data_IF_463041957011
#
_entry.id   IF_463041957011
#
_cell.length_a   1.000
_cell.length_b   1.000
_cell.length_c   1.000
_cell.angle_alpha   90.00
_cell.angle_beta   90.00
_cell.angle_gamma   90.00
#
_symmetry.space_group_name_H-M   'P 1'
#
loop_
_entity.id
_entity.type
_entity.pdbx_description
1 polymer ?
#
# COMPACT_ATOMS: atom_id res chain seq x y z
N UNK A 1 -18.17 -11.89 -24.66
CA UNK A 1 -17.18 -11.55 -25.53
C UNK A 1 -15.97 -11.32 -24.91
N UNK A 2 -14.68 -11.01 -25.08
CA UNK A 2 -13.47 -10.47 -24.17
C UNK A 2 -14.13 -9.04 -24.40
N UNK A 3 -14.68 -8.15 -25.63
CA UNK A 3 -14.93 -6.61 -25.61
C UNK A 3 -16.03 -6.50 -24.56
N UNK A 4 -16.52 -7.54 -24.02
CA UNK A 4 -17.26 -7.12 -22.98
C UNK A 4 -16.76 -6.83 -21.27
N UNK A 5 -15.89 -7.51 -21.31
CA UNK A 5 -14.51 -7.36 -20.13
C UNK A 5 -14.32 -6.13 -20.50
N UNK A 6 -14.00 -5.90 -21.50
CA UNK A 6 -12.76 -4.58 -22.08
C UNK A 6 -13.71 -3.24 -21.40
N UNK A 7 -15.03 -3.50 -21.82
CA UNK A 7 -16.08 -1.91 -21.94
C UNK A 7 -16.11 -1.96 -20.46
N UNK A 8 -16.21 -3.60 -19.53
CA UNK A 8 -16.55 -3.29 -17.74
C UNK A 8 -15.27 -2.85 -17.11
N UNK A 9 -14.30 -2.71 -17.54
CA UNK A 9 -12.65 -2.29 -16.63
C UNK A 9 -12.89 -1.20 -17.27
N UNK A 10 -13.08 -0.15 -18.60
CA UNK A 10 -13.97 1.18 -19.19
C UNK A 10 -14.30 1.59 -18.08
N UNK A 11 -15.82 1.01 -18.24
CA UNK A 11 -17.06 1.56 -16.98
C UNK A 11 -16.64 1.42 -16.00
N UNK A 12 -15.91 0.10 -15.06
CA UNK A 12 -15.41 0.68 -13.54
C UNK A 12 -14.32 2.27 -13.58
N UNK A 13 -13.18 2.13 -14.74
CA UNK A 13 -12.67 3.06 -14.54
C UNK A 13 -13.40 4.88 -14.34
N UNK A 14 -14.48 4.55 -15.61
CA UNK A 14 -15.38 5.95 -14.87
C UNK A 14 -15.98 6.20 -13.93
N UNK A 15 -16.76 4.64 -13.28
CA UNK A 15 -17.43 5.00 -11.82
C UNK A 15 -16.39 5.29 -11.03
N UNK A 16 -15.44 4.65 -10.82
CA UNK A 16 -14.43 4.94 -9.87
C UNK A 16 -13.63 6.86 -9.64
N UNK A 17 -13.73 7.12 -11.04
CA UNK A 17 -13.10 8.20 -11.03
C UNK A 17 -11.73 7.87 -11.23
N UNK A 18 -11.13 6.58 -11.55
CA UNK A 18 -9.74 6.89 -12.27
C UNK A 18 -9.42 7.49 -13.30
N UNK A 19 -10.24 7.30 -14.44
CA UNK A 19 -10.07 7.94 -15.86
C UNK A 19 -11.06 8.95 -15.92
N UNK A 20 -11.35 9.62 -16.79
CA UNK A 20 -12.46 10.53 -17.45
C UNK A 20 -13.21 10.82 -18.58
N UNK A 21 -14.68 10.90 -18.99
CA UNK A 21 -15.46 10.14 -20.10
C UNK A 21 -14.43 10.41 -21.03
N UNK A 22 -13.25 11.83 -21.11
CA UNK A 22 -12.65 12.29 -22.40
C UNK A 22 -11.61 11.48 -22.67
N UNK A 23 -11.39 10.33 -21.41
CA UNK A 23 -10.00 9.33 -21.68
C UNK A 23 -11.14 7.94 -22.32
N UNK A 24 -12.26 7.72 -22.55
CA UNK A 24 -12.57 6.45 -22.94
C UNK A 24 -12.29 5.71 -23.51
N UNK A 25 -12.13 6.32 -24.98
CA UNK A 25 -11.93 5.82 -26.61
C UNK A 25 -10.35 5.48 -26.06
N UNK A 26 -9.43 6.60 -25.46
CA UNK A 26 -8.19 6.24 -25.16
C UNK A 26 -7.75 5.19 -24.74
N UNK A 27 -8.18 5.25 -23.01
CA UNK A 27 -8.36 3.62 -22.71
C UNK A 27 -8.60 2.47 -23.31
N UNK A 28 -9.43 2.66 -23.86
CA UNK A 28 -10.36 1.36 -24.44
C UNK A 28 -9.20 0.58 -25.30
N UNK A 29 -8.56 2.05 -26.30
CA UNK A 29 -7.30 1.09 -27.06
C UNK A 29 -6.17 1.24 -26.49
N UNK A 30 -6.11 1.51 -25.22
CA UNK A 30 -4.37 0.95 -24.64
C UNK A 30 -4.92 -0.43 -23.74
N UNK A 31 -5.68 -0.42 -23.27
CA UNK A 31 -6.38 -2.07 -22.71
C UNK A 31 -6.16 -3.11 -24.15
N UNK A 32 -6.84 -2.84 -25.28
CA UNK A 32 -6.94 -3.62 -26.41
C UNK A 32 -5.19 -4.13 -26.90
N UNK A 33 -4.48 -2.89 -26.83
CA UNK A 33 -2.87 -2.58 -26.92
C UNK A 33 -2.15 -3.90 -25.74
N UNK A 34 -2.60 -3.90 -25.05
CA UNK A 34 -2.19 -4.31 -23.65
C UNK A 34 -2.70 -6.26 -23.94
N UNK A 35 -3.99 -6.17 -24.23
CA UNK A 35 -4.70 -7.70 -24.91
C UNK A 35 -4.22 -7.93 -25.53
N UNK A 36 -3.08 -7.30 -26.90
CA UNK A 36 -3.19 -7.49 -27.99
C UNK A 36 -4.02 -8.03 -28.62
N UNK A 37 -5.03 -6.93 -29.05
CA UNK A 37 -6.38 -7.35 -30.22
C UNK A 37 -6.34 -6.13 -30.49
N UNK A 38 -6.68 -6.23 -32.07
CA UNK A 38 -6.52 -5.56 -33.22
C UNK A 38 -8.15 -4.80 -33.59
N UNK A 39 -8.91 -5.59 -32.87
CA UNK A 39 -10.41 -5.08 -32.92
C UNK A 39 -11.05 -5.26 -31.79
N UNK A 40 -12.05 -4.32 -31.97
CA UNK A 40 -13.02 -4.34 -30.45
C UNK A 40 -14.18 -4.32 -31.25
N UNK A 41 -15.26 -5.66 -31.14
CA UNK A 41 -17.03 -5.49 -31.07
C UNK A 41 -17.62 -4.72 -29.82
N UNK A 42 -18.25 -3.60 -30.32
CA UNK A 42 -18.87 -2.76 -29.06
C UNK A 42 -20.03 -4.20 -28.76
N UNK A 43 -20.22 -3.86 -27.59
CA UNK A 43 -20.84 -4.55 -26.98
C UNK A 43 -22.34 -4.14 -26.86
N UNK A 44 -23.56 -5.07 -27.21
CA UNK A 44 -25.12 -4.15 -27.42
C UNK A 44 -25.96 -4.20 -25.80
N UNK A 45 -26.24 -3.10 -25.78
CA UNK A 45 -26.87 -2.43 -24.28
C UNK A 45 -25.91 -2.02 -23.15
N UNK A 46 -26.27 -2.13 -22.29
CA UNK A 46 -25.93 -1.45 -20.89
C UNK A 46 -24.98 -2.45 -20.59
N UNK A 47 -23.49 -2.00 -20.13
CA UNK A 47 -22.21 -3.10 -19.86
C UNK A 47 -22.38 -3.29 -18.57
N UNK A 48 -23.14 -3.69 -17.03
CA UNK A 48 -22.78 -3.76 -16.45
C UNK A 48 -21.89 -4.66 -15.68
N UNK A 49 -21.10 -4.59 -14.77
CA UNK A 49 -20.44 -5.72 -13.74
C UNK A 49 -20.17 -5.46 -12.28
N UNK A 50 -20.37 -7.29 -11.86
CA UNK A 50 -20.61 -7.33 -10.77
C UNK A 50 -19.14 -6.63 -9.63
N UNK A 51 -18.18 -6.99 -10.17
CA UNK A 51 -16.68 -6.60 -9.23
C UNK A 51 -15.87 -6.44 -10.20
N UNK A 52 -14.52 -6.04 -9.84
CA UNK A 52 -13.27 -5.93 -10.12
C UNK A 52 -12.45 -6.96 -10.75
N UNK A 53 -12.88 -8.01 -9.42
CA UNK A 53 -12.03 -9.62 -9.38
C UNK A 53 -12.21 -10.33 -11.24
N UNK A 54 -13.77 -10.11 -10.91
CA UNK A 54 -14.34 -10.91 -11.84
C UNK A 54 -14.43 -10.46 -13.05
N UNK A 55 -14.22 -9.07 -13.47
CA UNK A 55 -13.64 -8.38 -15.30
C UNK A 55 -11.93 -8.97 -15.56
N UNK A 56 -10.80 -8.52 -13.98
CA UNK A 56 -9.71 -8.75 -13.90
C UNK A 56 -9.71 -10.51 -14.93
N UNK A 57 -10.20 -11.12 -14.20
CA UNK A 57 -10.38 -12.86 -14.06
C UNK A 57 -10.29 -13.32 -15.24
N UNK A 58 -11.59 -12.24 -15.67
CA UNK A 58 -11.78 -12.81 -17.58
C UNK A 58 -10.98 -12.35 -18.67
N UNK A 59 -10.23 -11.24 -18.32
CA UNK A 59 -9.22 -10.55 -19.14
C UNK A 59 -7.72 -11.71 -19.13
N UNK A 60 -7.36 -11.75 -17.50
CA UNK A 60 -6.19 -12.57 -17.54
C UNK A 60 -6.41 -14.32 -18.00
N UNK A 61 -7.57 -14.66 -17.80
CA UNK A 61 -7.60 -16.39 -18.56
C UNK A 61 -7.73 -16.30 -20.00
N UNK A 62 -8.26 -15.24 -20.75
CA UNK A 62 -8.16 -14.68 -21.80
C UNK A 62 -7.15 -14.53 -22.49
N UNK A 63 -6.55 -13.69 -21.91
CA UNK A 63 -5.41 -13.18 -22.61
C UNK A 63 -3.97 -14.88 -22.02
N UNK A 64 -3.82 -15.78 -21.22
CA UNK A 64 -3.62 -16.93 -21.27
C UNK A 64 -3.62 -17.58 -22.13
N UNK A 65 -5.33 -17.63 -22.32
CA UNK A 65 -5.72 -19.17 -23.45
C UNK A 65 -5.14 -18.70 -24.60
N UNK A 66 -4.70 -16.78 -25.05
CA UNK A 66 -4.53 -16.69 -25.94
C UNK A 66 -2.72 -16.73 -26.10
N UNK A 67 -1.94 -17.36 -25.00
CA UNK A 67 -0.80 -17.03 -25.01
C UNK A 67 0.07 -15.91 -24.95
N UNK A 68 -0.65 -14.72 -24.54
CA UNK A 68 -0.67 -13.01 -24.13
C UNK A 68 0.36 -13.36 -22.47
N UNK A 69 -0.19 -14.14 -21.83
CA UNK A 69 0.40 -13.90 -20.53
C UNK A 69 0.81 -15.60 -20.32
N UNK A 70 1.46 -16.32 -19.29
CA UNK A 70 1.90 -17.18 -19.04
C UNK A 70 1.14 -17.54 -17.76
N UNK A 71 0.49 -19.21 -18.05
CA UNK A 71 -0.21 -19.55 -17.06
C UNK A 71 0.12 -20.07 -15.74
N UNK A 72 0.66 -18.79 -14.49
CA UNK A 72 1.40 -19.01 -13.52
C UNK A 72 0.59 -17.84 -12.12
N UNK A 73 0.94 -17.92 -11.46
CA UNK A 73 0.04 -16.81 -10.03
C UNK A 73 0.32 -15.62 -10.61
N UNK A 74 2.04 -15.90 -10.33
CA UNK A 74 2.89 -14.50 -10.42
C UNK A 74 2.95 -13.84 -12.08
N UNK A 75 2.68 -14.87 -12.94
CA UNK A 75 2.38 -14.09 -14.15
C UNK A 75 1.13 -13.24 -14.04
N UNK A 76 -0.08 -13.87 -13.89
CA UNK A 76 -1.34 -13.65 -13.73
C UNK A 76 -1.52 -12.47 -12.94
N UNK A 77 -1.02 -12.26 -12.04
CA UNK A 77 -0.54 -11.09 -10.86
C UNK A 77 0.11 -10.27 -11.35
N UNK A 78 0.90 -9.85 -12.18
CA UNK A 78 1.76 -8.99 -13.16
C UNK A 78 0.88 -8.70 -14.61
N UNK A 79 0.26 -9.45 -15.22
CA UNK A 79 -0.99 -8.93 -16.39
C UNK A 79 -1.70 -8.34 -15.58
N UNK A 80 -2.52 -8.56 -14.33
CA UNK A 80 -3.84 -7.77 -13.75
C UNK A 80 -3.43 -6.66 -13.40
N UNK A 81 -2.32 -6.35 -12.82
CA UNK A 81 -1.76 -5.00 -12.22
C UNK A 81 -0.88 -4.48 -13.31
N UNK A 82 -0.42 -4.63 -14.73
CA UNK A 82 -0.56 -4.05 -15.83
C UNK A 82 -1.81 -3.92 -16.72
N UNK A 83 -3.05 -4.41 -16.37
CA UNK A 83 -4.39 -3.66 -17.00
C UNK A 83 -4.79 -2.60 -16.05
N UNK A 84 -4.53 -2.49 -14.72
CA UNK A 84 -4.95 -1.54 -13.99
C UNK A 84 -3.72 -0.43 -13.95
N UNK A 85 -2.35 -0.56 -14.28
CA UNK A 85 -1.80 0.72 -14.78
C UNK A 85 -2.02 1.24 -15.61
N UNK A 86 -3.03 0.70 -17.20
CA UNK A 86 -3.30 1.40 -18.12
C UNK A 86 -4.63 2.28 -17.35
N UNK A 87 -5.05 2.32 -16.52
CA UNK A 87 -6.55 3.06 -16.19
C UNK A 87 -6.06 3.96 -14.50
N UNK A 88 -4.80 3.72 -14.63
CA UNK A 88 -3.88 4.45 -13.17
C UNK A 88 -3.45 5.80 -13.85
N UNK A 89 -4.19 7.04 -13.01
CA UNK A 89 -3.26 8.28 -13.68
C UNK A 89 -2.11 8.41 -13.56
N UNK A 90 -1.30 9.42 -13.96
CA UNK A 90 0.17 9.81 -13.70
C UNK A 90 0.48 10.31 -12.39
N UNK A 91 1.43 9.81 -11.96
CA UNK A 91 1.98 10.64 -10.88
C UNK A 91 1.55 12.21 -10.35
N UNK A 92 2.10 12.97 -11.12
CA UNK A 92 1.84 14.23 -11.33
C UNK A 92 0.42 14.77 -10.54
N UNK A 93 -0.64 14.02 -11.48
CA UNK A 93 -2.42 14.11 -11.39
C UNK A 93 -2.26 13.68 -9.86
N UNK A 94 -1.83 12.44 -9.65
CA UNK A 94 -2.24 12.25 -8.47
C UNK A 94 -1.74 12.91 -7.01
N UNK A 95 -0.73 14.00 -7.59
CA UNK A 95 -0.23 13.82 -5.97
C UNK A 95 -0.81 15.63 -6.13
N UNK A 96 -0.89 16.52 -7.35
CA UNK A 96 -1.91 17.19 -7.59
C UNK A 96 -3.01 17.48 -6.49
N UNK A 97 -4.09 15.94 -6.88
CA UNK A 97 -5.20 16.35 -5.84
C UNK A 97 -5.17 15.72 -4.63
N UNK A 98 -4.01 15.21 -4.19
CA UNK A 98 -3.51 14.89 -3.06
C UNK A 98 -3.54 16.02 -1.89
N UNK A 99 -2.38 17.24 -2.47
CA UNK A 99 -2.21 17.98 -2.36
C UNK A 99 -3.65 19.12 -2.08
N UNK A 100 -4.38 19.17 -3.31
CA UNK A 100 -5.27 20.07 -3.35
C UNK A 100 -6.29 19.74 -2.17
N UNK A 101 -6.55 18.43 -1.72
CA UNK A 101 -7.61 18.20 -0.72
C UNK A 101 -6.89 17.97 0.98
N UNK A 102 -5.33 17.97 0.83
CA UNK A 102 -4.94 18.11 2.18
C UNK A 102 -4.71 19.84 2.57
N UNK A 103 -4.75 20.68 1.45
CA UNK A 103 -4.75 22.35 1.55
C UNK A 103 -5.87 22.59 1.70
N UNK A 104 -7.58 22.37 1.50
CA UNK A 104 -8.63 22.59 1.06
C UNK A 104 -9.91 22.06 2.14
N UNK A 105 -9.37 20.66 2.58
CA UNK A 105 -10.28 19.86 3.02
C UNK A 105 -9.52 19.34 4.36
N UNK A 106 -8.28 19.34 4.52
CA UNK A 106 -7.13 18.84 5.76
C UNK A 106 -7.04 17.59 5.27
N UNK A 107 -5.71 16.84 6.29
CA UNK A 107 -4.87 15.89 5.92
C UNK A 107 -5.21 14.53 6.18
N UNK A 108 -6.63 14.42 7.08
CA UNK A 108 -7.73 13.35 6.73
C UNK A 108 -8.31 12.92 5.53
N UNK A 109 -8.85 13.95 4.91
CA UNK A 109 -9.67 13.88 3.96
C UNK A 109 -8.29 13.46 2.49
N UNK A 110 -7.59 14.24 2.62
CA UNK A 110 -6.25 13.66 1.49
C UNK A 110 -5.61 12.16 1.64
N UNK A 111 -5.58 11.93 2.47
CA UNK A 111 -5.38 10.25 2.95
C UNK A 111 -6.51 9.28 3.23
N UNK A 112 -7.58 9.48 3.54
CA UNK A 112 -9.12 8.54 3.13
C UNK A 112 -9.11 8.87 1.89
N UNK A 113 -8.95 9.69 0.67
CA UNK A 113 -9.15 9.87 -0.74
C UNK A 113 -8.16 8.87 -0.84
N UNK A 114 -7.07 9.36 -0.70
CA UNK A 114 -5.98 8.38 -1.20
C UNK A 114 -5.88 6.76 -1.10
N UNK A 115 -6.24 6.52 0.09
CA UNK A 115 -6.12 4.97 0.67
C UNK A 115 -7.28 4.42 -0.44
N UNK A 116 -8.43 5.36 -1.00
CA UNK A 116 -9.89 5.23 -1.67
C UNK A 116 -8.99 4.74 -2.96
N UNK A 117 -8.58 5.58 -3.71
CA UNK A 117 -7.89 5.82 -4.96
C UNK A 117 -7.08 4.71 -4.86
N UNK A 118 -5.87 4.11 -4.02
CA UNK A 118 -4.87 2.31 -3.79
C UNK A 118 -5.74 1.46 -3.72
N UNK A 119 -7.01 1.47 -3.57
CA UNK A 119 -7.96 0.28 -3.01
C UNK A 119 -8.99 0.00 -4.82
N UNK A 120 -9.11 1.37 -5.31
CA UNK A 120 -9.51 1.35 -6.54
C UNK A 120 -8.60 1.15 -7.73
N UNK A 121 -7.85 1.19 -7.45
CA UNK A 121 -6.49 1.10 -8.53
C UNK A 121 -5.85 -0.30 -8.20
N UNK A 122 -6.45 -1.18 -7.04
CA UNK A 122 -6.23 -2.76 -6.88
C UNK A 122 -4.90 -2.93 -6.35
N UNK A 123 -3.91 -1.79 -5.95
CA UNK A 123 -2.78 -1.89 -5.71
C UNK A 123 -3.69 -2.25 -4.31
N UNK A 124 -4.21 -1.99 -3.39
CA UNK A 124 -4.57 -2.70 -2.57
C UNK A 124 -5.66 -3.94 -2.66
N UNK A 125 -5.34 -4.81 -3.17
CA UNK A 125 -6.35 -5.99 -3.42
C UNK A 125 -7.30 -6.36 -2.40
N UNK A 126 -8.44 -5.62 -2.03
CA UNK A 126 -9.71 -5.63 -1.06
C UNK A 126 -10.53 -6.73 -1.78
N UNK A 127 -10.52 -7.88 -2.32
CA UNK A 127 -10.94 -9.28 -2.50
C UNK A 127 -9.99 -10.05 -1.88
N UNK A 128 -8.79 -10.17 -1.96
CA UNK A 128 -8.02 -10.28 -0.91
C UNK A 128 -7.59 -10.81 0.40
N UNK A 129 -7.79 -9.00 0.60
CA UNK A 129 -7.77 -8.98 2.14
C UNK A 129 -9.18 -9.08 2.54
N UNK A 130 -10.34 -9.45 2.12
CA UNK A 130 -12.05 -9.95 2.73
C UNK A 130 -11.71 -11.54 3.14
N UNK A 131 -10.66 -12.21 2.48
CA UNK A 131 -9.89 -13.36 2.96
C UNK A 131 -9.78 -13.73 4.06
N UNK A 132 -8.80 -12.59 4.84
CA UNK A 132 -8.20 -12.88 6.02
C UNK A 132 -8.68 -12.79 7.20
N UNK A 133 -8.75 -13.72 8.04
CA UNK A 133 -9.61 -14.30 9.51
C UNK A 133 -8.73 -13.70 10.71
N UNK A 134 -9.58 -12.97 11.64
CA UNK A 134 -9.91 -11.67 12.19
C UNK A 134 -10.61 -11.82 13.24
N UNK A 135 -10.19 -12.22 14.23
CA UNK A 135 -10.68 -12.33 15.68
C UNK A 135 -10.11 -11.46 16.97
N UNK A 136 -11.04 -10.82 17.99
CA UNK A 136 -10.58 -10.10 19.29
C UNK A 136 -10.33 -10.84 20.78
N UNK A 137 -9.56 -11.70 21.17
CA UNK A 137 -9.65 -12.11 22.81
C UNK A 137 -9.51 -11.56 23.81
N UNK A 138 -9.67 -11.91 24.86
CA UNK A 138 -9.91 -11.05 26.09
C UNK A 138 -7.88 -11.30 26.71
N UNK A 139 -7.78 -10.76 27.44
CA UNK A 139 -6.72 -10.87 27.85
C UNK A 139 -6.66 -10.14 29.34
N UNK A 140 -5.45 -10.91 30.48
CA UNK A 140 -5.13 -9.40 31.43
C UNK A 140 -4.48 -8.60 31.40
N UNK A 141 -4.09 -8.04 30.27
CA UNK A 141 -3.29 -7.01 29.56
C UNK A 141 -4.50 -6.21 28.20
N UNK A 142 -5.42 -6.24 28.20
CA UNK A 142 -6.61 -5.84 27.64
C UNK A 142 -7.08 -6.84 26.18
N UNK A 143 -7.70 -6.41 25.44
CA UNK A 143 -8.09 -7.19 24.45
C UNK A 143 -7.09 -7.08 23.03
N UNK A 144 -6.51 -8.54 22.37
CA UNK A 144 -5.44 -8.67 21.84
C UNK A 144 -6.51 -9.04 20.55
N UNK A 145 -6.11 -8.07 19.54
CA UNK A 145 -5.86 -8.46 17.68
C UNK A 145 -5.10 -9.57 17.39
N UNK A 146 -5.59 -10.24 16.80
CA UNK A 146 -5.23 -11.54 16.00
C UNK A 146 -5.65 -11.56 14.72
N UNK A 147 -4.79 -11.47 13.75
CA UNK A 147 -5.18 -11.86 12.02
C UNK A 147 -4.30 -12.76 11.25
N UNK A 148 -4.94 -13.80 10.91
CA UNK A 148 -4.27 -14.48 10.19
C UNK A 148 -4.67 -13.66 8.56
N UNK A 149 -3.57 -13.32 7.98
CA UNK A 149 -2.79 -12.50 6.33
C UNK A 149 -3.16 -13.91 5.44
N UNK A 150 -4.11 -13.55 4.44
CA UNK A 150 -4.25 -14.78 3.51
C UNK A 150 -4.12 -13.91 2.29
N UNK A 151 -3.99 -13.22 2.20
CA UNK A 151 -3.82 -11.71 0.94
C UNK A 151 -2.38 -11.76 0.84
N UNK A 152 -1.40 -12.32 1.08
CA UNK A 152 -0.30 -12.22 0.93
C UNK A 152 -0.03 -13.62 0.08
N UNK A 153 0.51 -13.71 -1.18
CA UNK A 153 0.76 -14.86 -1.84
C UNK A 153 0.93 -15.48 -1.93
N UNK A 154 1.31 -16.98 -1.13
CA UNK A 154 1.90 -17.92 -1.72
C UNK A 154 2.82 -18.54 -3.06
N UNK A 155 4.12 -18.44 -3.09
CA UNK A 155 5.11 -18.32 -4.06
C UNK A 155 5.11 -19.73 -4.65
N UNK A 156 4.50 -20.43 -5.64
CA UNK A 156 4.55 -21.67 -6.47
C UNK A 156 5.96 -21.74 -6.33
N UNK A 157 6.70 -23.32 -6.07
CA UNK A 157 7.73 -23.96 -6.59
C UNK A 157 8.39 -23.71 -7.31
N UNK A 158 7.45 -23.49 -8.59
CA UNK A 158 8.08 -23.32 -10.13
C UNK A 158 8.15 -21.76 -10.47
N UNK A 159 7.88 -21.01 -9.58
CA UNK A 159 7.91 -19.64 -9.44
C UNK A 159 9.60 -19.08 -8.93
N UNK A 160 9.62 -20.04 -7.83
CA UNK A 160 10.73 -19.64 -7.22
C UNK A 160 11.80 -20.45 -8.04
N UNK A 161 11.78 -21.29 -8.83
CA UNK A 161 12.82 -21.85 -9.57
C UNK A 161 13.07 -20.98 -10.62
N UNK A 162 11.85 -20.56 -11.51
CA UNK A 162 12.30 -19.54 -12.50
C UNK A 162 12.82 -17.94 -12.22
N UNK A 163 12.97 -17.90 -11.12
CA UNK A 163 13.15 -16.72 -10.38
C UNK A 163 15.08 -16.91 -9.87
N UNK A 164 14.92 -18.03 -9.49
CA UNK A 164 16.51 -18.42 -9.38
C UNK A 164 17.27 -18.38 -10.75
N UNK A 165 16.75 -18.69 -11.52
CA UNK A 165 17.50 -18.48 -12.87
C UNK A 165 17.13 -17.23 -13.64
N UNK A 166 16.43 -16.18 -13.32
CA UNK A 166 16.39 -15.23 -14.05
C UNK A 166 17.79 -14.11 -13.43
N UNK A 167 17.91 -13.37 -14.41
CA UNK A 167 19.03 -12.43 -14.73
C UNK A 167 19.07 -11.62 -13.02
N UNK A 168 20.01 -11.69 -12.47
CA UNK A 168 19.72 -10.42 -11.69
C UNK A 168 19.76 -9.24 -12.27
N UNK A 169 18.61 -8.35 -11.50
CA UNK A 169 18.37 -6.39 -12.14
C UNK A 169 18.65 -5.88 -10.71
N UNK A 170 19.90 -5.07 -10.21
CA UNK A 170 19.66 -4.12 -9.44
C UNK A 170 18.55 -2.99 -9.22
N UNK A 171 17.62 -2.80 -10.21
CA UNK A 171 16.58 -2.19 -10.29
C UNK A 171 15.25 -2.81 -10.23
N UNK A 172 14.20 -2.21 -9.73
CA UNK A 172 14.42 -1.52 -8.35
C UNK A 172 15.40 -2.22 -7.32
N UNK A 173 16.22 -1.51 -6.31
CA UNK A 173 17.15 -2.13 -5.76
C UNK A 173 16.30 -2.91 -4.58
N UNK A 174 15.04 -2.38 -4.01
CA UNK A 174 14.28 -2.93 -2.92
C UNK A 174 13.13 -3.18 -3.53
N UNK A 175 12.18 -3.57 -2.71
CA UNK A 175 10.61 -3.15 -2.49
C UNK A 175 9.87 -1.91 -2.26
N UNK A 176 10.69 -0.98 -1.19
CA UNK A 176 10.23 0.50 -1.01
C UNK A 176 11.12 1.42 -1.98
N UNK A 177 12.04 1.01 -2.81
CA UNK A 177 12.86 2.77 -3.38
C UNK A 177 11.68 2.63 -4.46
N UNK A 178 11.39 4.00 -4.84
CA UNK A 178 10.83 4.95 -4.78
C UNK A 178 10.35 4.60 -6.55
N UNK A 179 11.98 4.15 -7.22
CA UNK A 179 11.78 3.24 -8.67
C UNK A 179 10.98 2.23 -8.89
N UNK A 180 10.32 1.44 -7.50
CA UNK A 180 8.68 1.05 -8.30
C UNK A 180 7.66 1.82 -8.46
N UNK A 181 7.16 2.98 -8.17
CA UNK A 181 6.24 3.56 -8.58
C UNK A 181 6.19 3.35 -10.60
N UNK A 182 5.28 2.77 -10.62
CA UNK A 182 4.61 2.35 -12.39
C UNK A 182 5.65 1.36 -12.77
N UNK A 183 6.58 0.25 -12.25
CA UNK A 183 7.63 -0.56 -12.74
C UNK A 183 6.75 -1.87 -12.80
N UNK A 184 7.01 -2.27 -13.91
CA UNK A 184 6.16 -3.67 -14.92
C UNK A 184 6.14 -5.14 -13.55
N UNK A 185 7.25 -4.55 -12.94
CA UNK A 185 7.68 -6.12 -12.26
C UNK A 185 8.39 -7.08 -12.71
N UNK A 186 8.74 -8.03 -12.24
CA UNK A 186 8.95 -9.93 -12.81
C UNK A 186 9.25 -10.89 -11.94
N UNK A 187 9.40 -11.95 -12.56
CA UNK A 187 9.01 -13.42 -11.95
C UNK A 187 9.70 -13.01 -10.51
N UNK A 188 10.80 -12.37 -10.07
CA UNK A 188 10.95 -12.01 -8.55
C UNK A 188 10.98 -11.06 -8.32
N UNK A 189 9.81 -10.04 -8.84
CA UNK A 189 9.86 -8.86 -8.47
C UNK A 189 8.54 -7.75 -8.42
N UNK A 190 7.80 -7.45 -7.74
CA UNK A 190 6.39 -7.49 -7.73
C UNK A 190 6.20 -6.30 -8.53
N UNK A 191 4.92 -6.09 -9.62
CA UNK A 191 4.54 -5.72 -10.47
C UNK A 191 3.53 -3.99 -9.50
N UNK A 192 4.32 -2.80 -9.65
CA UNK A 192 3.43 -1.51 -9.50
C UNK A 192 3.04 -0.64 -10.67
N UNK A 193 2.64 -1.18 -12.13
CA UNK A 193 2.54 0.07 -12.91
C UNK A 193 0.87 0.80 -12.36
N UNK A 194 0.37 -0.01 -10.99
CA UNK A 194 -0.97 0.51 -10.85
C UNK A 194 -0.58 1.29 -9.57
N UNK A 195 0.91 1.83 -8.60
CA UNK A 195 0.82 1.92 -7.53
C UNK A 195 1.48 3.75 -7.48
N UNK A 196 1.14 4.34 -6.54
CA UNK A 196 1.44 5.83 -6.50
C UNK A 196 2.02 6.05 -5.09
N UNK A 197 2.79 7.22 -5.05
CA UNK A 197 3.51 7.62 -4.02
C UNK A 197 3.43 9.20 -3.81
N UNK A 198 3.20 9.47 -2.78
CA UNK A 198 3.31 10.95 -2.07
C UNK A 198 4.30 11.26 -1.29
N UNK A 199 5.08 12.18 -2.34
CA UNK A 199 6.20 12.34 -1.78
C UNK A 199 6.21 13.60 -0.25
N UNK A 200 6.93 13.39 1.02
CA UNK A 200 6.98 14.18 1.83
C UNK A 200 7.89 14.95 2.10
N UNK A 201 8.22 16.06 3.41
CA UNK A 201 9.17 16.51 3.77
C UNK A 201 9.46 15.93 5.18
N UNK A 202 9.97 15.61 5.80
CA UNK A 202 10.50 15.36 6.76
C UNK A 202 12.06 15.35 7.46
N UNK A 203 11.88 16.26 8.84
CA UNK A 203 12.93 16.47 9.44
C UNK A 203 13.57 17.32 8.11
N UNK A 204 13.43 18.01 7.49
CA UNK A 204 13.79 19.12 6.50
C UNK A 204 14.81 17.83 5.29
N UNK A 205 14.22 16.44 5.36
CA UNK A 205 14.46 15.58 4.46
C UNK A 205 13.23 14.78 3.72
N UNK A 206 13.69 14.37 2.32
CA UNK A 206 12.74 13.90 1.34
C UNK A 206 12.01 12.26 1.60
N UNK A 207 10.98 12.76 2.08
CA UNK A 207 10.72 11.13 2.54
C UNK A 207 9.51 11.06 1.86
N UNK A 208 8.46 9.80 1.97
CA UNK A 208 7.38 9.23 1.16
C UNK A 208 6.84 8.21 2.01
N UNK A 209 5.27 8.63 1.37
CA UNK A 209 4.06 7.66 1.71
C UNK A 209 3.57 6.79 0.90
N UNK A 210 3.32 5.43 1.20
CA UNK A 210 2.64 4.73 0.81
C UNK A 210 1.67 3.65 1.70
N UNK A 211 0.37 2.95 1.65
CA UNK A 211 0.04 2.17 1.42
C UNK A 211 0.81 0.64 1.84
N UNK A 212 0.37 -0.29 2.58
CA UNK A 212 0.92 -1.51 2.45
C UNK A 212 0.04 -2.47 1.46
N UNK A 213 0.15 -2.64 0.72
CA UNK A 213 -0.52 -3.63 -0.12
C UNK A 213 -1.19 -5.21 -0.03
N UNK A 214 -0.62 -5.10 1.75
CA UNK A 214 -0.96 -6.44 2.32
C UNK A 214 -1.33 -5.64 3.91
N UNK A 215 -2.40 -5.31 3.62
CA UNK A 215 -2.72 -4.30 4.82
C UNK A 215 -3.12 -5.00 6.21
N UNK A 216 -2.80 -5.14 7.55
CA UNK A 216 -3.03 -5.61 8.72
C UNK A 216 -4.52 -4.74 9.35
N UNK A 217 -4.20 -3.60 9.50
CA UNK A 217 -5.03 -2.58 9.83
C UNK A 217 -5.86 -1.62 9.08
N UNK A 218 -6.88 -0.55 9.20
CA UNK A 218 -7.26 0.39 8.31
C UNK A 218 -5.84 1.54 8.26
N UNK A 219 -5.75 1.79 7.02
CA UNK A 219 -4.63 2.74 6.44
C UNK A 219 -2.99 2.22 6.54
N UNK A 220 -2.72 1.10 7.07
CA UNK A 220 -1.63 0.51 7.22
C UNK A 220 -0.62 0.70 6.00
N UNK A 221 0.19 2.33 6.44
CA UNK A 221 0.99 2.93 5.47
C UNK A 221 2.46 2.43 5.66
N UNK A 222 3.31 3.08 4.69
CA UNK A 222 4.31 3.03 5.07
C UNK A 222 5.22 4.42 4.85
N UNK A 223 6.43 4.97 5.71
CA UNK A 223 6.89 5.76 5.51
C UNK A 223 8.73 5.40 4.99
N UNK A 224 8.89 5.72 4.08
CA UNK A 224 10.31 5.64 3.48
C UNK A 224 10.92 6.50 2.96
N UNK A 225 12.62 6.83 3.70
CA UNK A 225 13.27 7.80 3.07
C UNK A 225 13.66 7.39 1.55
N UNK A 226 13.14 8.88 0.49
CA UNK A 226 13.49 8.65 -0.83
C UNK A 226 15.17 7.88 -1.17
N UNK A 227 15.93 8.16 -0.15
CA UNK A 227 17.15 7.35 -0.47
C UNK A 227 17.27 6.08 -0.05
N UNK A 228 17.82 5.08 -0.62
CA UNK A 228 18.29 3.33 -0.60
C UNK A 228 19.02 3.37 0.29
N UNK A 229 19.03 3.62 1.63
CA UNK A 229 19.81 3.77 3.25
C UNK A 229 19.17 2.81 4.13
N UNK A 230 20.05 2.03 4.62
CA UNK A 230 19.68 1.34 5.96
C UNK A 230 19.25 1.41 7.00
N UNK A 231 18.41 1.47 7.80
CA UNK A 231 17.71 1.65 8.69
C UNK A 231 18.79 2.01 9.53
N UNK A 232 18.03 3.04 10.49
CA UNK A 232 19.38 3.26 11.63
C UNK A 232 18.38 4.49 12.69
N UNK A 233 18.29 3.49 14.07
CA UNK A 233 17.64 4.47 15.01
C UNK A 233 18.45 5.32 15.71
N UNK A 234 18.29 6.54 15.76
CA UNK A 234 19.11 7.57 15.99
C UNK A 234 18.16 9.04 16.91
N UNK A 235 18.69 9.95 17.24
CA UNK A 235 17.88 10.67 18.07
C UNK A 235 17.29 11.55 16.50
N UNK A 236 17.58 11.83 15.51
CA UNK A 236 16.91 11.81 14.32
C UNK A 236 15.63 11.07 14.27
N UNK A 237 15.60 9.68 14.78
CA UNK A 237 14.05 8.85 14.38
C UNK A 237 13.16 9.93 15.40
N UNK A 238 13.27 10.01 16.59
CA UNK A 238 12.47 10.71 17.06
C UNK A 238 11.80 12.25 16.64
N UNK A 239 12.64 12.52 15.84
CA UNK A 239 12.32 13.41 14.92
C UNK A 239 11.50 13.98 14.18
N UNK A 240 11.99 12.37 13.00
CA UNK A 240 11.08 12.13 12.12
C UNK A 240 9.38 11.84 12.01
N UNK A 241 9.61 10.66 13.44
CA UNK A 241 8.55 10.21 13.81
C UNK A 241 7.46 11.67 14.47
N UNK A 242 7.88 12.94 15.10
CA UNK A 242 6.64 13.67 15.11
C UNK A 242 6.87 14.70 14.34
N UNK A 243 7.58 14.99 13.28
CA UNK A 243 7.54 15.35 12.29
C UNK A 243 6.32 14.93 11.53
N UNK A 244 6.19 13.97 11.29
CA UNK A 244 5.08 13.11 10.33
C UNK A 244 3.61 12.67 11.01
N UNK A 245 3.63 12.76 12.68
CA UNK A 245 2.52 12.98 12.89
C UNK A 245 1.77 14.42 13.01
N UNK A 246 2.72 15.23 12.85
CA UNK A 246 2.81 16.99 12.58
C UNK A 246 1.56 16.72 11.24
N UNK A 247 2.02 16.37 9.97
CA UNK A 247 1.22 16.30 8.96
C UNK A 247 0.07 15.76 9.41
N UNK A 248 0.21 14.50 9.38
CA UNK A 248 -1.42 13.31 9.94
C UNK A 248 -1.25 13.08 11.18
N UNK A 249 -2.12 14.22 11.70
CA UNK A 249 -2.30 13.93 13.01
C UNK A 249 -3.49 12.47 13.64
N UNK A 250 -4.54 12.28 13.01
CA UNK A 250 -5.17 10.99 12.98
C UNK A 250 -4.08 9.51 12.86
N UNK A 251 -2.70 9.33 12.31
CA UNK A 251 -2.17 8.56 11.91
C UNK A 251 -0.80 8.27 13.57
N UNK A 252 -0.91 6.96 13.93
CA UNK A 252 0.00 6.89 14.49
C UNK A 252 1.36 6.20 13.27
N UNK A 253 2.70 6.54 14.08
CA UNK A 253 3.81 6.19 13.05
C UNK A 253 4.58 5.28 14.32
N UNK A 254 5.37 4.48 13.83
CA UNK A 254 6.85 3.60 14.40
C UNK A 254 7.71 3.05 14.04
N UNK A 255 8.86 2.67 14.51
CA UNK A 255 9.93 2.43 13.65
C UNK A 255 10.31 0.85 14.35
N UNK A 256 10.61 0.06 13.88
CA UNK A 256 11.07 -1.03 14.66
C UNK A 256 12.92 -0.82 14.98
N UNK A 257 13.27 -1.43 15.50
CA UNK A 257 14.78 -1.40 16.11
C UNK A 257 15.73 -2.01 15.18
N UNK A 258 16.76 -1.21 14.86
CA UNK A 258 18.33 -1.32 14.05
C UNK A 258 18.72 -2.80 14.11
N UNK A 259 18.26 -3.70 14.62
CA UNK A 259 18.96 -4.63 15.40
C UNK A 259 18.36 -5.95 13.89
N UNK A 260 19.37 -7.20 14.21
CA UNK A 260 19.05 -8.14 12.93
C UNK A 260 18.01 -9.31 13.24
N UNK A 261 17.26 -9.10 14.77
CA UNK A 261 16.12 -9.75 15.01
C UNK A 261 14.86 -9.12 15.26
N UNK A 262 15.23 -8.26 14.54
CA UNK A 262 13.33 -7.52 14.61
C UNK A 262 12.92 -7.87 13.18
N UNK A 263 12.14 -8.73 13.27
CA UNK A 263 11.28 -10.01 12.27
C UNK A 263 10.59 -8.74 11.26
N UNK A 264 10.84 -9.17 9.82
CA UNK A 264 9.69 -8.83 8.90
C UNK A 264 10.17 -7.16 8.47
N UNK A 265 11.19 -6.59 9.35
CA UNK A 265 11.66 -5.16 8.09
C UNK A 265 12.58 -5.38 6.98
N UNK A 266 12.47 -4.47 6.09
CA UNK A 266 13.52 -4.26 4.74
C UNK A 266 14.80 -3.33 5.48
N UNK A 267 15.83 -3.74 6.32
CA UNK A 267 16.73 -3.42 6.78
C UNK A 267 17.44 -2.28 5.98
N UNK A 268 17.35 -3.10 5.00
CA UNK A 268 18.49 -2.22 4.10
C UNK A 268 17.53 -1.06 3.41
N UNK A 269 16.57 -0.31 3.94
CA UNK A 269 15.78 0.69 3.12
C UNK A 269 15.24 1.43 4.75
N UNK A 270 15.35 2.59 5.19
CA UNK A 270 15.26 3.31 6.45
C UNK A 270 13.64 3.41 5.84
N UNK A 271 12.66 3.14 6.91
CA UNK A 271 11.29 2.97 6.75
C UNK A 271 10.97 3.21 8.12
N UNK A 272 9.67 3.71 8.11
CA UNK A 272 8.60 3.70 9.41
C UNK A 272 7.57 3.06 8.96
N UNK A 273 6.14 2.00 9.95
CA UNK A 273 5.15 2.15 9.61
C UNK A 273 4.42 3.04 10.49
N UNK A 274 3.47 2.92 9.65
CA UNK A 274 1.87 3.95 10.95
C UNK A 274 0.74 3.94 9.76
N UNK A 275 -0.05 4.29 10.14
CA UNK A 275 -1.71 4.50 9.64
C UNK A 275 -2.89 4.50 10.68
N UNK A 276 -3.83 4.59 10.75
CA UNK A 276 -5.02 4.97 11.16
C UNK A 276 -5.69 3.73 11.97
N UNK A 277 -4.92 3.37 13.12
CA UNK A 277 -5.29 2.78 13.94
C UNK A 277 -5.00 2.87 15.43
N UNK A 278 -5.39 1.99 16.11
CA UNK A 278 -5.32 2.65 17.75
C UNK A 278 -5.30 1.22 18.12
N UNK A 279 -3.86 0.65 18.25
CA UNK A 279 -3.29 -0.71 18.94
C UNK A 279 -3.80 -0.24 20.38
N UNK A 280 -4.11 -1.80 20.80
CA UNK A 280 -4.36 -2.28 22.63
C UNK A 280 -3.30 -1.65 23.19
N UNK A 281 -2.09 -1.22 22.77
CA UNK A 281 -0.92 -1.19 23.66
C UNK A 281 -0.94 0.37 23.48
N UNK A 282 -1.79 0.97 22.83
CA UNK A 282 -2.40 2.40 22.80
C UNK A 282 -2.87 2.98 24.04
N UNK A 283 -3.99 1.73 23.81
CA UNK A 283 -5.21 2.12 25.11
C UNK A 283 -4.84 1.63 26.47
N UNK A 284 -3.67 0.72 26.07
CA UNK A 284 -3.25 0.32 27.89
C UNK A 284 -2.97 1.31 28.49
N UNK A 285 -3.50 1.58 30.23
CA UNK A 285 -3.32 2.27 31.10
C UNK A 285 -1.96 2.11 31.67
N UNK A 286 -1.51 3.65 32.34
CA UNK A 286 -0.40 3.94 32.97
C UNK A 286 -0.91 2.63 34.38
N UNK A 287 0.34 1.47 34.47
CA UNK A 287 0.42 0.96 35.55
C UNK A 287 1.27 1.51 36.82
N UNK A 288 2.40 2.22 36.26
CA UNK A 288 3.20 2.67 37.29
C UNK A 288 4.13 4.01 36.43
N UNK A 289 3.12 5.45 37.34
CA UNK A 289 3.84 6.81 37.09
C UNK A 289 5.01 6.84 37.28
N UNK A 290 6.18 7.82 36.35
CA UNK A 290 7.35 8.31 36.90
C UNK A 290 7.63 9.51 36.68
N UNK A 291 8.42 10.24 36.96
CA UNK A 291 8.54 11.34 36.45
C UNK A 291 10.30 11.53 36.26
N UNK A 292 10.53 12.37 34.91
CA UNK A 292 11.88 12.27 34.68
C UNK A 292 12.43 13.79 34.81
N UNK A 293 13.40 13.17 36.05
CA UNK A 293 14.06 15.24 36.47
C UNK A 293 14.34 16.16 34.99
N UNK A 294 14.29 17.26 35.13
CA UNK A 294 14.04 18.59 34.18
C UNK A 294 13.27 18.37 32.73
N UNK A 295 12.56 17.22 33.19
CA UNK A 295 11.25 17.25 32.12
C UNK A 295 9.88 17.23 32.78
N UNK A 296 9.73 17.74 33.93
CA UNK A 296 8.65 17.29 34.78
C UNK A 296 7.14 17.48 34.27
N UNK A 297 7.14 18.51 32.94
CA UNK A 297 6.02 18.70 32.31
C UNK A 297 5.64 17.18 31.03
N UNK A 298 6.62 16.36 31.31
CA UNK A 298 6.34 15.33 30.27
C UNK A 298 5.43 14.29 31.63
N UNK A 299 4.25 13.84 31.13
CA UNK A 299 3.80 13.03 31.75
C UNK A 299 4.38 11.32 31.28
N UNK A 300 5.31 10.62 31.88
CA UNK A 300 5.37 9.28 31.43
C UNK A 300 5.09 8.24 32.64
N UNK A 301 4.93 7.21 32.56
CA UNK A 301 5.09 6.16 32.96
C UNK A 301 4.77 4.38 32.16
N UNK A 302 5.18 3.36 33.01
CA UNK A 302 5.34 1.94 32.79
C UNK A 302 3.75 1.73 32.29
N UNK A 303 3.61 1.20 31.29
CA UNK A 303 2.28 0.89 30.96
C UNK A 303 1.90 -0.66 31.34
N UNK A 304 0.70 -0.93 31.50
CA UNK A 304 0.33 -2.46 32.00
C UNK A 304 0.23 -3.16 30.55
N UNK A 305 1.33 -3.60 30.31
CA UNK A 305 1.76 -4.57 29.09
C UNK A 305 2.40 -6.04 29.47
N UNK A 306 2.52 -6.82 28.37
CA UNK A 306 3.06 -7.62 28.70
C UNK A 306 4.52 -7.65 28.72
N UNK A 307 5.11 -6.57 27.74
CA UNK A 307 6.37 -6.03 27.52
C UNK A 307 6.67 -5.38 28.14
N UNK A 308 8.22 -4.33 28.28
CA UNK A 308 8.72 -3.84 28.96
C UNK A 308 8.00 -2.28 27.87
N UNK A 309 7.41 -1.27 28.69
CA UNK A 309 7.01 -0.50 27.58
C UNK A 309 6.93 0.47 28.45
N UNK A 310 7.09 1.97 28.42
CA UNK A 310 6.91 3.05 28.53
C UNK A 310 6.09 3.97 27.70
N UNK A 311 5.18 4.54 28.21
CA UNK A 311 4.42 5.78 27.84
C UNK A 311 4.88 7.14 27.89
N UNK A 312 5.06 7.97 27.30
CA UNK A 312 5.56 9.36 26.90
C UNK A 312 4.25 10.84 26.59
N UNK A 313 3.94 11.33 27.46
CA UNK A 313 2.85 12.27 26.66
C UNK A 313 3.28 13.60 27.22
N UNK A 314 3.07 14.98 26.62
CA UNK A 314 3.45 16.14 26.45
C UNK A 314 2.30 16.73 26.21
N UNK A 315 2.05 18.21 26.21
CA UNK A 315 0.95 19.25 24.94
C UNK A 315 2.07 19.28 24.09
N UNK A 316 1.48 19.66 22.63
CA UNK A 316 2.00 19.86 21.59
C UNK A 316 2.79 21.21 21.86
N UNK A 317 4.00 21.34 21.21
CA UNK A 317 4.81 22.76 21.11
C UNK A 317 4.32 23.77 20.49
#
# INVERSE_FOLDING_TARGET
>A
MISTAIQQLVNYGLDTGLILPDDEIYIRNQLLMTMQLDSFAEPEGDICYTDLESILKTLVDDAVARGVCEDNSTARDLFDTKLMGVLTPRPSIVRANFEERYESEGPQAATDWFYKFSQDTDYIRRYRIKRDVKWVTKTPYGDLDITINLSKPEKDPKAIAAAKLAPQSAYPKCQLCVENEGYAGRMNHPARENHRIIPLTINGSAWNLQYSPYVYYNEHCIVFNSQHTPMKIERATFRKLLDFVGLFPHYFVGSNADLPIVGGSILSHDHFQGGHYEFAMAKAPIEKSWVFPGFEDVEAGIVHWPMSCIRLTCADD
#
